data_IF_873060466084
#
_entry.id   IF_873060466084
#
_cell.length_a   1.000
_cell.length_b   1.000
_cell.length_c   1.000
_cell.angle_alpha   90.00
_cell.angle_beta   90.00
_cell.angle_gamma   90.00
#
_symmetry.space_group_name_H-M   'P 1'
#
loop_
_entity.id
_entity.type
_entity.pdbx_description
1 polymer ?
#
# COMPACT_ATOMS: atom_id res chain seq x y z
N UNK A 1 13.99 -8.16 8.23
CA UNK A 1 15.15 -8.66 7.27
C UNK A 1 14.43 -7.26 5.88
N UNK A 2 14.78 -6.27 5.98
CA UNK A 2 14.15 -5.45 4.27
C UNK A 2 14.88 -5.38 3.45
N UNK A 3 14.38 -6.30 2.76
CA UNK A 3 14.90 -6.43 1.32
C UNK A 3 15.04 -4.88 0.45
N UNK A 4 16.49 -4.61 0.44
CA UNK A 4 16.62 -3.39 -0.15
C UNK A 4 16.83 -3.64 -1.59
N UNK A 5 15.33 -3.13 -2.60
CA UNK A 5 15.04 -3.50 -3.93
C UNK A 5 15.48 -2.12 -4.49
N UNK A 6 15.98 -1.83 -5.39
CA UNK A 6 16.33 -0.60 -6.32
C UNK A 6 15.30 0.09 -7.20
N UNK A 7 14.11 -0.52 -7.29
CA UNK A 7 12.91 -0.27 -7.81
C UNK A 7 11.60 -1.13 -8.00
N UNK A 8 10.73 0.15 -7.21
CA UNK A 8 9.78 -0.22 -6.60
C UNK A 8 9.14 -0.85 -7.62
N UNK A 9 8.72 -0.15 -8.69
CA UNK A 9 7.66 -0.62 -9.72
C UNK A 9 7.76 -1.59 -10.85
N UNK A 10 9.23 -2.11 -10.95
CA UNK A 10 9.46 -3.76 -11.10
C UNK A 10 8.71 -4.91 -10.17
N UNK A 11 8.42 -4.55 -9.05
CA UNK A 11 7.49 -5.36 -8.31
C UNK A 11 6.46 -6.03 -8.67
N UNK A 12 6.60 -7.35 -8.73
CA UNK A 12 4.96 -7.29 -8.54
C UNK A 12 4.76 -8.11 -7.44
N UNK A 13 3.51 -8.30 -6.85
CA UNK A 13 3.43 -9.17 -5.82
C UNK A 13 2.49 -10.83 -6.49
N UNK A 14 2.83 -11.15 -5.18
CA UNK A 14 2.46 -12.54 -5.66
C UNK A 14 0.80 -12.72 -5.23
N UNK A 15 0.15 -13.98 -5.89
CA UNK A 15 -0.96 -14.36 -5.49
C UNK A 15 -1.75 -12.93 -5.44
N UNK A 16 -2.61 -13.17 -4.41
CA UNK A 16 -3.71 -11.84 -3.97
C UNK A 16 -2.97 -10.88 -3.11
N UNK A 17 -1.73 -10.53 -3.32
CA UNK A 17 -1.20 -9.47 -3.15
C UNK A 17 -1.28 -8.31 -3.24
N UNK A 18 -1.44 -6.61 -2.58
CA UNK A 18 -1.27 -5.40 -3.38
C UNK A 18 -0.60 -4.63 -2.31
N UNK A 19 0.57 -3.96 -3.41
CA UNK A 19 1.79 -2.98 -3.20
C UNK A 19 1.03 -1.81 -2.91
N UNK A 20 0.73 -0.99 -1.96
CA UNK A 20 0.46 -0.07 -1.49
C UNK A 20 1.56 0.95 -0.96
N UNK A 21 1.27 2.54 -1.55
CA UNK A 21 2.07 3.81 -0.32
C UNK A 21 0.81 4.46 0.10
N UNK A 22 1.54 4.44 1.55
CA UNK A 22 0.61 5.48 2.50
C UNK A 22 0.54 6.89 1.53
N UNK A 23 -0.54 7.62 1.95
CA UNK A 23 -0.36 9.02 1.42
C UNK A 23 -0.10 9.80 2.55
N UNK A 24 0.83 10.63 2.32
CA UNK A 24 1.67 11.49 3.43
C UNK A 24 0.40 12.91 3.74
N UNK A 25 0.21 13.07 5.25
CA UNK A 25 -0.85 13.79 5.75
C UNK A 25 -0.03 14.76 5.70
N UNK A 26 -1.46 16.17 5.13
CA UNK A 26 -1.09 17.61 5.11
C UNK A 26 -0.73 17.91 6.10
N UNK A 27 0.77 18.62 6.32
CA UNK A 27 1.10 19.43 7.35
C UNK A 27 0.48 20.73 7.63
N UNK A 28 -0.63 21.16 6.44
CA UNK A 28 -1.22 22.49 6.72
C UNK A 28 -2.41 22.41 6.63
N UNK A 29 -3.20 22.58 7.46
CA UNK A 29 -4.86 22.68 7.70
C UNK A 29 -5.19 23.55 6.78
N UNK A 30 -6.28 23.43 5.95
CA UNK A 30 -7.28 24.23 5.21
C UNK A 30 -7.30 25.46 5.24
N UNK A 31 -6.97 26.09 6.87
CA UNK A 31 -7.14 27.18 7.80
C UNK A 31 -5.59 28.04 7.80
N UNK A 32 -4.50 27.52 6.96
CA UNK A 32 -3.01 27.60 7.17
C UNK A 32 -2.63 27.12 8.06
N UNK A 33 -3.09 26.68 9.57
CA UNK A 33 -2.42 25.76 10.54
C UNK A 33 -1.39 25.12 10.01
N UNK A 34 -0.06 24.65 10.75
CA UNK A 34 0.74 23.71 10.87
C UNK A 34 0.24 22.99 11.33
N UNK A 35 -0.05 21.80 11.43
CA UNK A 35 0.38 20.41 13.12
C UNK A 35 1.46 20.59 12.70
N UNK A 36 1.60 19.84 14.51
CA UNK A 36 3.10 19.47 14.92
C UNK A 36 3.08 17.88 13.66
N UNK A 37 4.26 17.95 13.51
CA UNK A 37 4.60 16.19 12.61
C UNK A 37 4.03 14.90 13.59
N UNK A 38 4.16 15.55 15.25
CA UNK A 38 3.47 14.09 16.23
C UNK A 38 2.01 13.73 16.19
N UNK A 39 1.43 15.13 15.84
CA UNK A 39 0.32 15.09 15.59
C UNK A 39 -1.09 14.58 14.43
N UNK A 40 0.16 14.22 12.83
CA UNK A 40 -0.26 13.92 11.83
C UNK A 40 -0.55 12.17 12.15
N UNK A 41 -2.31 12.03 11.89
CA UNK A 41 -2.34 10.90 12.19
C UNK A 41 -2.52 10.19 10.86
N UNK A 42 -1.70 8.74 11.08
CA UNK A 42 -1.48 8.14 9.96
C UNK A 42 -2.62 7.78 8.99
N UNK A 43 -2.79 8.46 8.03
CA UNK A 43 -3.82 8.30 7.28
C UNK A 43 -4.26 7.08 6.77
N UNK A 44 -5.17 6.26 6.61
CA UNK A 44 -5.40 4.67 6.67
C UNK A 44 -5.95 4.91 4.91
N UNK A 45 -5.31 6.24 4.20
CA UNK A 45 -5.34 5.66 2.54
C UNK A 45 -4.20 6.07 2.10
N UNK A 46 -3.91 4.70 0.97
CA UNK A 46 -2.84 4.17 0.28
C UNK A 46 -3.47 4.31 -1.46
N UNK A 47 -2.29 4.91 -1.86
CA UNK A 47 -2.14 4.81 -3.35
C UNK A 47 -1.60 3.08 -3.92
N UNK A 48 -2.29 2.45 -4.82
CA UNK A 48 -1.89 0.88 -4.98
C UNK A 48 -0.89 1.42 -5.89
N UNK A 49 0.10 0.60 -5.97
CA UNK A 49 1.18 0.79 -6.93
C UNK A 49 1.79 -0.67 -7.86
N UNK A 50 1.42 -1.98 -6.83
CA UNK A 50 1.39 -2.67 -7.76
C UNK A 50 0.31 -4.10 -6.90
N UNK A 51 -0.50 -4.42 -8.07
CA UNK A 51 -1.17 -5.64 -7.70
C UNK A 51 -0.79 -7.08 -8.33
N UNK A 52 -0.91 -8.26 -7.38
CA UNK A 52 -0.76 -9.49 -7.66
C UNK A 52 -1.77 -10.20 -9.06
N UNK A 53 -1.20 -11.23 -9.51
CA UNK A 53 -2.14 -11.90 -10.44
C UNK A 53 -3.66 -12.39 -9.66
N UNK A 54 -3.94 -12.20 -8.54
CA UNK A 54 -4.66 -13.01 -8.14
C UNK A 54 -5.06 -13.75 -7.11
N UNK A 55 -5.79 -14.28 -6.39
CA UNK A 55 -5.78 -15.57 -5.66
C UNK A 55 -6.07 -16.80 -6.66
N UNK A 56 -6.40 -17.41 -6.61
CA UNK A 56 -6.23 -19.13 -7.31
C UNK A 56 -7.42 -20.05 -6.15
N UNK A 57 -8.53 -20.05 -6.80
CA UNK A 57 -9.79 -20.85 -6.12
C UNK A 57 -9.36 -22.22 -6.00
N UNK A 58 -9.74 -23.14 -5.56
CA UNK A 58 -10.06 -24.89 -5.23
C UNK A 58 -10.10 -25.22 -6.78
N UNK A 59 -10.66 -24.73 -8.18
CA UNK A 59 -11.04 -24.94 -9.52
C UNK A 59 -9.42 -25.19 -10.24
N UNK A 60 -8.63 -23.86 -9.90
CA UNK A 60 -7.56 -23.86 -9.67
C UNK A 60 -7.65 -22.22 -11.22
N UNK A 61 -8.91 -21.37 -10.80
CA UNK A 61 -9.11 -20.08 -11.61
C UNK A 61 -8.69 -19.13 -10.78
N UNK A 62 -8.03 -18.31 -11.27
CA UNK A 62 -7.73 -17.10 -10.66
C UNK A 62 -9.60 -16.20 -10.31
N UNK A 63 -9.27 -15.44 -9.30
CA UNK A 63 -10.16 -14.68 -8.47
C UNK A 63 -9.31 -13.32 -8.94
N UNK A 64 -10.32 -12.85 -9.81
CA UNK A 64 -9.69 -11.13 -9.66
C UNK A 64 -9.61 -10.23 -8.87
N UNK A 65 -8.44 -9.65 -8.72
CA UNK A 65 -8.23 -8.30 -7.60
C UNK A 65 -9.31 -7.73 -7.85
N UNK A 66 -9.76 -7.09 -6.45
CA UNK A 66 -10.85 -6.20 -6.28
C UNK A 66 -9.77 -4.84 -6.58
N UNK A 67 -8.83 -4.60 -6.51
CA UNK A 67 -8.08 -3.22 -7.12
C UNK A 67 -7.51 -3.18 -8.15
N UNK A 68 -6.90 -1.89 -8.50
CA UNK A 68 -6.26 -1.93 -10.19
C UNK A 68 -5.25 -0.52 -9.72
N UNK A 69 -3.89 -1.00 -10.02
CA UNK A 69 -2.80 0.09 -10.43
C UNK A 69 -2.97 1.29 -10.48
N UNK A 70 -2.81 2.59 -9.61
CA UNK A 70 -3.02 3.80 -9.92
C UNK A 70 -4.39 4.35 -8.32
N UNK A 71 -5.12 3.32 -7.94
CA UNK A 71 -6.50 3.62 -7.19
C UNK A 71 -5.89 4.04 -5.95
N UNK A 72 -6.97 4.71 -5.33
CA UNK A 72 -6.61 5.26 -3.77
C UNK A 72 -7.79 4.72 -3.27
N UNK A 73 -7.12 3.71 -1.56
CA UNK A 73 -7.62 2.36 -1.26
C UNK A 73 -7.33 2.85 0.13
N UNK A 74 -8.60 3.04 1.02
CA UNK A 74 -8.25 2.93 2.52
C UNK A 74 -8.22 1.38 2.76
N UNK A 75 -6.87 1.60 3.53
CA UNK A 75 -6.38 0.56 4.45
C UNK A 75 -6.21 0.45 6.07
N UNK A 76 -6.04 -0.76 6.69
CA UNK A 76 -6.22 -0.60 8.16
C UNK A 76 -4.97 -0.27 8.79
N UNK A 77 -5.10 0.36 9.64
CA UNK A 77 -4.60 1.20 10.67
C UNK A 77 -3.19 0.13 10.72
N UNK A 78 -3.56 -1.14 11.14
CA UNK A 78 -2.26 -2.29 11.51
C UNK A 78 -2.51 -3.23 10.52
N UNK A 79 -1.34 -3.91 10.66
CA UNK A 79 -0.73 -4.97 9.61
C UNK A 79 -0.31 -4.71 8.21
N UNK A 80 -0.37 -5.90 6.91
CA UNK A 80 0.45 -5.72 6.49
C UNK A 80 1.89 -5.72 6.70
N UNK A 81 2.83 -6.24 5.43
CA UNK A 81 4.02 -6.51 5.54
C UNK A 81 4.74 -5.38 5.25
N UNK A 82 5.67 -4.50 5.77
CA UNK A 82 6.50 -3.69 5.53
C UNK A 82 7.78 -3.87 4.26
N UNK A 83 7.83 -2.74 3.40
CA UNK A 83 9.07 -3.22 2.24
C UNK A 83 9.11 -1.66 2.09
N UNK A 84 10.76 -1.88 2.23
CA UNK A 84 11.20 -0.74 1.93
C UNK A 84 12.51 -0.56 0.58
N UNK A 85 12.02 0.41 -0.08
CA UNK A 85 12.94 0.45 -1.36
C UNK A 85 13.36 1.68 -1.04
N UNK A 86 14.38 2.03 -0.91
CA UNK A 86 15.47 3.04 -0.73
C UNK A 86 14.81 3.71 0.74
N UNK A 87 14.75 4.85 0.45
CA UNK A 87 14.06 6.12 1.34
C UNK A 87 12.48 5.88 1.89
N UNK A 88 12.08 5.28 0.50
CA UNK A 88 10.34 5.07 0.36
C UNK A 88 10.06 3.56 0.87
N UNK A 89 8.71 4.07 2.34
CA UNK A 89 8.42 2.85 2.77
C UNK A 89 7.04 2.69 2.10
N UNK A 90 6.73 0.68 2.03
CA UNK A 90 5.63 0.91 1.49
C UNK A 90 5.18 -0.67 1.81
N UNK A 91 3.54 -0.77 2.19
CA UNK A 91 3.25 -1.94 2.68
C UNK A 91 2.53 -2.84 1.70
N UNK A 92 2.50 -4.19 2.00
CA UNK A 92 2.19 -4.99 1.37
C UNK A 92 0.77 -5.92 2.21
N UNK A 93 -0.20 -5.61 1.49
CA UNK A 93 -1.63 -6.34 1.91
C UNK A 93 -1.76 -7.22 1.18
N UNK A 94 -2.98 -8.02 1.72
CA UNK A 94 -3.98 -9.32 1.11
C UNK A 94 -4.91 -8.55 0.43
N UNK A 95 -5.82 -8.54 -0.55
CA UNK A 95 -6.82 -8.43 -1.24
C UNK A 95 -8.06 -8.45 -0.30
N UNK A 96 -8.00 -9.62 0.21
CA UNK A 96 -9.12 -9.86 1.28
C UNK A 96 -9.17 -8.96 2.68
N UNK A 97 -8.05 -8.43 3.19
CA UNK A 97 -7.69 -7.58 4.44
C UNK A 97 -7.92 -5.85 4.05
#
# INVERSE_FOLDING_TARGET
QATSIRSIRSLVPLLDRVLVQRVKAETKTASGIFLPESSVEKLNEAKVLAVGPGAVDKSGARIPMGVAVGDRVLIPQFGGSPVKAGEEEYQLFRDSE
#
